data_IF_516909133062
#
_entry.id   IF_516909133062
#
_cell.length_a   1.000
_cell.length_b   1.000
_cell.length_c   1.000
_cell.angle_alpha   90.00
_cell.angle_beta   90.00
_cell.angle_gamma   90.00
#
_symmetry.space_group_name_H-M   'P 1'
#
loop_
_entity.id
_entity.type
_entity.pdbx_description
1 polymer ?
#
# COMPACT_ATOMS: atom_id res chain seq x y z
N UNK A 1 0.55 1.06 18.62
CA UNK A 1 0.55 0.28 17.53
C UNK A 1 -0.66 0.06 16.27
N UNK A 2 -0.33 0.24 15.28
CA UNK A 2 -1.37 0.00 14.74
C UNK A 2 -2.29 -1.20 14.35
N UNK A 3 -1.79 -2.24 14.87
CA UNK A 3 -2.29 -3.14 15.00
C UNK A 3 -1.50 -4.29 16.31
N UNK A 4 -2.53 -4.83 16.54
CA UNK A 4 -2.06 -5.94 17.78
C UNK A 4 -3.15 -6.34 18.87
N UNK A 5 -3.34 -7.19 19.15
CA UNK A 5 -3.94 -8.11 20.18
C UNK A 5 -3.84 -7.08 21.90
N UNK A 6 -2.48 -6.59 21.75
CA UNK A 6 -1.94 -5.98 23.00
C UNK A 6 -2.77 -4.29 23.22
N UNK A 7 -3.45 -4.02 22.48
CA UNK A 7 -3.33 -2.34 22.01
C UNK A 7 -4.70 -2.31 22.99
N UNK A 8 -5.51 -3.24 22.54
CA UNK A 8 -6.83 -3.33 23.18
C UNK A 8 -7.94 -2.06 23.05
N UNK A 9 -8.20 -1.00 24.15
CA UNK A 9 -8.73 0.05 23.85
C UNK A 9 -8.16 1.25 22.95
N UNK A 10 -6.87 1.05 23.11
CA UNK A 10 -5.91 2.23 21.53
C UNK A 10 -5.72 1.86 20.32
N UNK A 11 -6.51 0.83 19.79
CA UNK A 11 -6.79 0.30 18.62
C UNK A 11 -7.35 1.63 18.00
N UNK A 12 -6.83 2.59 17.04
CA UNK A 12 -7.90 3.35 16.08
C UNK A 12 -8.67 2.71 14.44
N UNK A 13 -7.91 1.82 14.38
CA UNK A 13 -8.68 0.59 13.48
C UNK A 13 -8.49 -0.28 13.61
N UNK A 14 -9.61 -1.30 13.95
CA UNK A 14 -10.05 -2.61 13.97
C UNK A 14 -8.99 -3.48 12.58
N UNK A 15 -8.55 -4.86 12.64
CA UNK A 15 -7.87 -5.21 11.20
C UNK A 15 -9.37 -5.54 10.16
N UNK A 16 -10.26 -5.97 10.99
CA UNK A 16 -11.49 -5.87 10.28
C UNK A 16 -11.96 -4.91 9.33
N UNK A 17 -11.74 -3.66 9.61
CA UNK A 17 -11.98 -2.58 9.16
C UNK A 17 -10.86 -2.54 7.45
N UNK A 18 -9.50 -3.15 7.97
CA UNK A 18 -8.53 -3.51 6.94
C UNK A 18 -8.69 -4.12 5.78
N UNK A 19 -9.20 -5.37 5.96
CA UNK A 19 -9.94 -6.32 5.01
C UNK A 19 -11.61 -5.94 4.62
N UNK A 20 -12.32 -5.57 5.17
CA UNK A 20 -13.88 -5.51 4.66
C UNK A 20 -14.03 -5.27 2.85
N UNK A 21 -12.82 -4.00 2.56
CA UNK A 21 -12.96 -3.92 1.15
C UNK A 21 -12.25 -4.92 0.41
N UNK A 22 -11.34 -5.54 0.92
CA UNK A 22 -11.02 -6.79 0.41
C UNK A 22 -11.58 -8.16 0.49
N UNK A 23 -12.50 -8.25 1.25
CA UNK A 23 -13.08 -9.66 1.24
C UNK A 23 -14.25 -9.40 0.71
N UNK A 24 -15.32 -7.64 0.39
CA UNK A 24 -15.98 -7.55 -0.66
C UNK A 24 -15.32 -7.63 -2.24
N UNK A 25 -14.58 -6.83 -2.72
CA UNK A 25 -13.60 -7.05 -4.05
C UNK A 25 -13.33 -8.62 -4.04
N UNK A 26 -13.15 -9.19 -3.40
CA UNK A 26 -13.25 -10.93 -3.63
C UNK A 26 -14.27 -11.98 -3.57
N UNK A 27 -15.46 -10.85 -3.46
CA UNK A 27 -16.36 -11.59 -3.25
C UNK A 27 -17.00 -12.99 -2.33
N UNK A 28 -16.11 -12.68 -1.16
CA UNK A 28 -16.02 -13.82 0.12
C UNK A 28 -17.15 -13.20 1.20
N UNK A 29 -17.21 -11.80 1.13
CA UNK A 29 -18.11 -11.06 1.51
C UNK A 29 -19.50 -10.57 0.43
N UNK A 30 -20.51 -10.87 0.20
CA UNK A 30 -21.20 -9.70 -0.90
C UNK A 30 -21.80 -9.19 -0.19
N UNK A 31 -22.27 -8.92 1.04
CA UNK A 31 -23.00 -7.56 1.65
C UNK A 31 -22.41 -6.39 0.92
N UNK A 32 -22.73 -4.80 0.34
CA UNK A 32 -22.13 -4.19 -0.13
C UNK A 32 -22.59 -2.58 0.43
N UNK A 33 -22.68 -2.91 1.97
CA UNK A 33 -22.55 -1.77 2.68
C UNK A 33 -21.02 -2.01 3.42
N UNK A 34 -21.26 -0.39 4.22
CA UNK A 34 -20.03 -0.64 5.21
C UNK A 34 -20.01 -1.43 6.24
N UNK A 35 -19.27 -1.73 7.06
CA UNK A 35 -19.56 -2.77 8.48
C UNK A 35 -19.93 -2.48 9.48
N UNK A 36 -19.98 -0.91 9.45
CA UNK A 36 -21.12 -0.53 10.24
C UNK A 36 -22.72 -0.95 9.94
N UNK A 37 -22.77 -0.22 8.27
CA UNK A 37 -24.24 -0.98 8.28
C UNK A 37 -24.77 -2.56 8.56
N UNK A 38 -23.36 -3.41 8.52
CA UNK A 38 -23.49 -5.03 8.55
C UNK A 38 -23.98 -4.96 9.97
N UNK A 39 -22.53 -4.58 10.99
CA UNK A 39 -23.44 -4.94 12.43
C UNK A 39 -24.86 -4.20 12.75
N UNK A 40 -24.82 -2.93 12.46
CA UNK A 40 -26.44 -2.78 12.91
C UNK A 40 -27.61 -3.73 12.13
N UNK A 41 -26.96 -4.09 10.92
CA UNK A 41 -28.10 -5.22 10.45
C UNK A 41 -28.01 -6.73 11.35
N UNK A 42 -26.71 -7.07 11.53
CA UNK A 42 -26.71 -8.13 12.01
C UNK A 42 -27.21 -8.10 13.48
N UNK A 43 -27.27 -6.75 14.33
CA UNK A 43 -27.72 -6.89 15.70
C UNK A 43 -29.49 -6.97 15.82
N UNK A 44 -30.36 -6.31 14.39
CA UNK A 44 -31.29 -6.55 14.34
C UNK A 44 -31.67 -7.97 14.10
N UNK A 45 -30.84 -8.40 12.88
CA UNK A 45 -31.51 -10.07 12.96
C UNK A 45 -31.40 -10.47 13.79
N UNK A 46 -30.06 -10.52 15.07
CA UNK A 46 -30.45 -11.66 16.00
C UNK A 46 -31.00 -11.39 17.28
N UNK A 47 -32.29 -9.76 17.06
CA UNK A 47 -33.33 -9.77 17.75
C UNK A 47 -34.51 -10.36 16.98
N UNK A 48 -34.85 -11.06 15.50
CA UNK A 48 -35.68 -11.40 15.15
C UNK A 48 -36.41 -10.43 14.47
N UNK A 49 -36.11 -9.32 14.41
CA UNK A 49 -36.92 -8.32 14.37
C UNK A 49 -36.54 -7.74 12.49
N UNK A 50 -35.95 -7.73 11.79
CA UNK A 50 -35.54 -7.25 10.47
C UNK A 50 -34.67 -8.34 9.62
N UNK A 51 -35.43 -9.09 8.52
CA UNK A 51 -34.84 -9.58 7.81
C UNK A 51 -34.02 -9.04 6.62
N UNK A 52 -32.79 -9.32 6.23
CA UNK A 52 -31.83 -9.22 4.99
C UNK A 52 -32.46 -7.99 3.92
N UNK A 53 -33.48 -8.26 3.52
CA UNK A 53 -34.61 -7.91 2.46
C UNK A 53 -34.97 -6.60 3.06
N UNK A 54 -35.79 -7.11 4.13
CA UNK A 54 -36.65 -5.71 5.11
C UNK A 54 -35.16 -3.92 5.23
N UNK A 55 -34.06 -5.04 5.58
CA UNK A 55 -32.73 -3.61 5.91
C UNK A 55 -32.51 -2.90 4.94
N UNK A 56 -32.48 -3.82 3.52
CA UNK A 56 -32.49 -3.11 2.55
C UNK A 56 -33.51 -2.52 1.64
N UNK A 57 -34.66 -2.70 2.02
CA UNK A 57 -35.63 -1.88 1.19
C UNK A 57 -35.93 -0.83 2.17
N UNK A 58 -35.19 -0.44 3.07
CA UNK A 58 -35.22 0.38 4.05
C UNK A 58 -34.51 1.82 2.92
N UNK A 59 -35.34 2.75 2.98
CA UNK A 59 -35.24 4.42 2.32
C UNK A 59 -33.80 4.84 2.78
N UNK A 60 -33.73 4.85 4.24
CA UNK A 60 -32.69 5.39 4.35
C UNK A 60 -31.18 4.30 4.72
N UNK A 61 -31.57 3.37 3.45
CA UNK A 61 -30.20 2.76 3.18
C UNK A 61 -30.23 2.91 1.96
N UNK A 62 -28.67 2.98 2.05
CA UNK A 62 -28.17 2.94 0.16
C UNK A 62 -27.17 1.90 0.55
N UNK A 63 -27.68 0.73 0.20
CA UNK A 63 -27.10 -0.57 -0.24
C UNK A 63 -27.45 -1.00 -1.55
N UNK A 64 -27.35 -0.93 -2.57
CA UNK A 64 -27.65 -1.97 -3.53
C UNK A 64 -27.30 -3.21 -3.70
N UNK A 65 -27.55 -3.90 -2.67
CA UNK A 65 -27.04 -5.35 -2.71
C UNK A 65 -28.89 -5.96 -2.55
N UNK A 66 -28.91 -7.43 -3.25
CA UNK A 66 -30.53 -7.73 -3.79
C UNK A 66 -30.48 -9.25 -3.64
N UNK A 67 -28.89 -9.38 -2.65
CA UNK A 67 -28.66 -11.25 -2.40
C UNK A 67 -29.62 -11.60 -0.92
N UNK A 68 -29.49 -13.07 -1.00
CA UNK A 68 -30.13 -13.82 0.20
C UNK A 68 -29.63 -14.11 1.22
N UNK A 69 -28.09 -13.80 1.15
CA UNK A 69 -26.63 -14.16 2.05
C UNK A 69 -25.97 -12.85 2.43
N UNK A 70 -25.40 -12.64 3.30
CA UNK A 70 -23.75 -11.76 3.18
C UNK A 70 -23.00 -12.14 3.37
N UNK A 71 -23.04 -13.32 2.93
CA UNK A 71 -21.51 -14.04 2.56
C UNK A 71 -21.44 -15.11 1.81
N UNK A 72 -20.48 -15.53 1.17
CA UNK A 72 -20.32 -16.41 -0.16
C UNK A 72 -20.78 -17.83 0.52
N UNK A 73 -21.65 -18.80 -0.29
CA UNK A 73 -21.72 -20.21 -0.14
C UNK A 73 -21.37 -20.75 0.05
N UNK A 74 -20.36 -20.70 -0.98
CA UNK A 74 -19.43 -21.47 -0.48
C UNK A 74 -17.72 -21.84 -0.05
N UNK A 75 -18.18 -20.83 1.39
CA UNK A 75 -17.02 -20.60 1.92
C UNK A 75 -16.94 -21.77 2.47
N UNK A 76 -15.33 -22.30 2.74
CA UNK A 76 -14.56 -23.08 3.51
C UNK A 76 -15.51 -23.48 4.77
N UNK A 77 -14.98 -24.91 5.29
CA UNK A 77 -15.27 -25.19 6.53
C UNK A 77 -14.81 -24.78 7.40
N UNK A 78 -15.74 -24.18 8.99
CA UNK A 78 -15.20 -23.85 9.91
C UNK A 78 -13.91 -24.60 10.43
N UNK A 79 -12.52 -24.09 10.66
CA UNK A 79 -11.12 -24.68 10.94
C UNK A 79 -12.08 -25.65 12.23
N UNK A 80 -11.25 -26.60 12.88
CA UNK A 80 -11.29 -27.52 13.89
C UNK A 80 -10.77 -26.46 14.78
N UNK A 81 -11.37 -26.31 15.66
CA UNK A 81 -10.81 -25.47 17.41
C UNK A 81 -11.07 -24.10 17.11
N UNK A 82 -11.61 -23.67 16.22
CA UNK A 82 -12.18 -22.12 16.16
C UNK A 82 -12.75 -21.96 17.20
N UNK A 83 -12.65 -20.05 17.54
CA UNK A 83 -11.85 -19.38 17.54
C UNK A 83 -10.33 -19.75 18.05
N UNK A 84 -10.41 -20.96 19.19
CA UNK A 84 -9.63 -20.92 20.33
C UNK A 84 -8.17 -21.33 19.94
N UNK A 85 -8.45 -22.67 18.69
CA UNK A 85 -6.97 -23.59 18.96
C UNK A 85 -6.51 -23.72 16.91
N UNK A 86 -6.54 -22.01 16.55
CA UNK A 86 -6.32 -21.68 14.96
C UNK A 86 -4.57 -21.55 14.74
N UNK A 87 -4.36 -22.26 13.67
CA UNK A 87 -3.24 -21.31 12.56
C UNK A 87 -3.63 -20.85 11.61
N UNK A 88 -2.84 -19.71 10.92
CA UNK A 88 -2.97 -19.20 9.70
C UNK A 88 -2.38 -19.70 8.69
N UNK A 89 -2.11 -21.06 8.52
CA UNK A 89 -1.56 -22.19 7.17
C UNK A 89 -2.83 -22.18 6.42
N UNK A 90 -2.70 -21.66 5.59
CA UNK A 90 -4.79 -22.34 4.27
C UNK A 90 -4.15 -23.96 4.68
N UNK A 91 -5.38 -24.48 4.30
CA UNK A 91 -5.70 -26.02 4.36
C UNK A 91 -6.29 -25.76 2.54
N UNK A 92 -5.81 -27.19 1.57
CA UNK A 92 -5.81 -26.38 0.19
C UNK A 92 -6.89 -26.20 0.09
N UNK A 93 -8.53 -26.48 0.53
CA UNK A 93 -9.85 -26.04 -0.08
C UNK A 93 -9.78 -24.95 0.47
N UNK A 94 -9.17 -24.22 1.49
CA UNK A 94 -9.54 -22.45 1.51
C UNK A 94 -8.63 -22.08 0.92
N UNK A 95 -7.14 -22.72 0.37
CA UNK A 95 -6.63 -22.22 -1.17
C UNK A 95 -7.34 -21.53 -2.34
N UNK A 96 -7.45 -23.18 -2.09
CA UNK A 96 -8.26 -23.78 -3.63
C UNK A 96 -9.62 -22.54 -3.73
N UNK A 97 -10.37 -22.15 -2.87
CA UNK A 97 -11.40 -21.22 -2.22
C UNK A 97 -11.12 -19.89 -3.11
N UNK A 98 -9.46 -19.46 -2.12
CA UNK A 98 -9.13 -18.14 -2.73
C UNK A 98 -8.82 -17.87 -3.58
N UNK A 99 -7.79 -18.89 -4.93
CA UNK A 99 -7.38 -18.73 -5.91
C UNK A 99 -8.74 -18.60 -6.95
N UNK A 100 -10.29 -19.33 -6.71
CA UNK A 100 -11.29 -19.62 -7.25
C UNK A 100 -11.63 -17.88 -7.09
N UNK A 101 -11.85 -17.38 -6.14
CA UNK A 101 -12.76 -16.10 -5.69
C UNK A 101 -11.57 -15.14 -6.56
N UNK A 102 -10.13 -14.79 -6.36
CA UNK A 102 -9.42 -13.81 -7.23
C UNK A 102 -9.50 -14.07 -8.53
N UNK A 103 -9.38 -15.38 -9.24
CA UNK A 103 -9.61 -15.50 -10.76
C UNK A 103 -10.90 -14.96 -11.40
N UNK A 104 -12.22 -15.33 -10.35
CA UNK A 104 -13.87 -14.77 -11.29
C UNK A 104 -13.60 -13.59 -10.94
N UNK A 105 -12.92 -12.83 -9.80
CA UNK A 105 -13.09 -11.47 -9.33
C UNK A 105 -12.28 -10.03 -9.46
N UNK A 106 -11.46 -10.91 -10.11
CA UNK A 106 -9.65 -10.01 -10.20
C UNK A 106 -9.18 -10.59 -11.45
N UNK A 107 -9.83 -10.87 -12.20
CA UNK A 107 -9.33 -11.96 -13.84
C UNK A 107 -7.75 -10.90 -14.18
N UNK A 108 -8.65 -9.31 -14.08
CA UNK A 108 -6.79 -8.54 -15.06
C UNK A 108 -6.20 -8.09 -14.24
N UNK A 109 -5.68 -8.66 -12.93
CA UNK A 109 -4.52 -8.37 -12.01
C UNK A 109 -3.67 -8.95 -11.74
N UNK A 110 -2.33 -8.71 -11.10
CA UNK A 110 -1.01 -8.67 -11.36
C UNK A 110 -1.11 -10.18 -10.27
N UNK A 111 -2.14 -9.86 -9.17
CA UNK A 111 -2.86 -10.54 -8.26
C UNK A 111 -3.52 -12.25 -8.96
N UNK A 112 -4.26 -12.29 -9.71
CA UNK A 112 -4.64 -13.17 -10.54
C UNK A 112 -3.79 -14.50 -11.37
N UNK A 113 -2.69 -13.74 -12.47
CA UNK A 113 -1.77 -14.18 -12.31
C UNK A 113 -1.02 -14.85 -11.96
N UNK A 114 -0.39 -14.89 -10.24
CA UNK A 114 0.35 -14.76 -9.35
C UNK A 114 -0.31 -16.23 -9.12
N UNK A 115 -1.52 -15.82 -8.48
CA UNK A 115 -2.00 -17.14 -7.82
C UNK A 115 -2.27 -18.44 -9.08
N UNK A 116 -2.21 -18.24 -9.92
CA UNK A 116 -2.41 -19.15 -11.02
C UNK A 116 -1.12 -19.56 -11.82
N UNK A 117 -0.27 -18.71 -11.93
CA UNK A 117 1.31 -19.00 -12.66
C UNK A 117 2.35 -18.95 -11.70
N UNK A 118 2.16 -18.26 -10.78
CA UNK A 118 3.08 -17.68 -9.86
C UNK A 118 4.04 -18.79 -9.45
N UNK A 119 5.25 -18.33 -9.13
CA UNK A 119 6.36 -19.10 -8.39
C UNK A 119 6.09 -18.63 -7.10
N UNK A 120 6.68 -19.28 -5.64
CA UNK A 120 7.03 -18.48 -4.76
C UNK A 120 8.04 -17.67 -4.74
N UNK A 121 8.36 -16.58 -4.14
CA UNK A 121 9.35 -15.63 -3.94
C UNK A 121 9.93 -15.40 -2.60
N UNK A 122 10.69 -14.92 -2.69
CA UNK A 122 11.26 -14.90 -1.09
C UNK A 122 11.17 -13.26 -0.92
N UNK A 123 12.45 -12.58 0.42
CA UNK A 123 12.63 -11.54 0.82
C UNK A 123 13.29 -10.84 0.28
N UNK A 124 13.73 -11.32 -0.68
CA UNK A 124 14.80 -10.62 -1.88
C UNK A 124 14.29 -9.74 -2.97
N UNK A 125 12.70 -10.50 -3.69
CA UNK A 125 11.98 -9.85 -4.19
C UNK A 125 11.38 -8.55 -3.16
N UNK A 126 11.74 -7.22 -3.26
CA UNK A 126 11.26 -6.11 -2.81
C UNK A 126 10.16 -5.64 -3.44
N UNK A 127 9.94 -5.38 -4.58
CA UNK A 127 9.18 -5.08 -5.56
C UNK A 127 8.58 -5.75 -6.58
N UNK A 128 7.63 -5.42 -6.54
CA UNK A 128 6.28 -6.25 -7.42
C UNK A 128 7.25 -6.56 -9.20
N UNK A 129 7.75 -5.55 -9.42
CA UNK A 129 9.23 -5.03 -11.19
C UNK A 129 10.06 -6.23 -11.20
N UNK A 130 10.50 -6.30 -9.93
CA UNK A 130 11.67 -7.50 -9.66
C UNK A 130 11.32 -8.67 -9.42
N UNK A 131 10.08 -9.49 -9.88
CA UNK A 131 9.78 -10.45 -9.70
C UNK A 131 10.11 -11.61 -11.08
N UNK A 132 10.76 -12.49 -10.63
CA UNK A 132 11.22 -13.55 -11.85
C UNK A 132 10.89 -13.34 -13.25
N UNK A 133 9.40 -14.11 -12.93
CA UNK A 133 8.38 -13.82 -13.89
C UNK A 133 7.98 -12.65 -14.52
N UNK A 134 8.45 -11.52 -14.29
CA UNK A 134 8.53 -10.28 -14.93
C UNK A 134 7.89 -10.29 -16.67
N UNK A 135 8.91 -11.08 -17.06
CA UNK A 135 8.64 -10.88 -18.91
C UNK A 135 7.40 -12.00 -19.24
N UNK A 136 6.61 -12.55 -18.22
CA UNK A 136 5.66 -13.60 -18.69
C UNK A 136 4.17 -12.75 -18.37
N UNK A 137 4.72 -11.62 -17.72
CA UNK A 137 3.31 -10.79 -17.58
C UNK A 137 2.62 -9.73 -18.53
N UNK A 138 1.48 -9.73 -18.32
CA UNK A 138 0.80 -9.07 -19.69
C UNK A 138 0.97 -7.74 -19.88
N UNK A 139 0.85 -7.11 -21.07
CA UNK A 139 1.79 -5.32 -21.30
C UNK A 139 1.06 -4.98 -20.81
N UNK A 140 -0.35 -4.53 -20.15
CA UNK A 140 -1.21 -3.59 -19.26
C UNK A 140 -0.63 -3.81 -17.76
N UNK A 141 -0.01 -4.87 -17.47
CA UNK A 141 0.20 -4.99 -16.16
C UNK A 141 1.55 -4.40 -16.07
N UNK A 142 2.22 -5.04 -17.05
CA UNK A 142 3.76 -4.09 -17.25
C UNK A 142 4.01 -2.79 -17.28
N UNK A 143 2.89 -2.17 -17.87
CA UNK A 143 2.80 -0.99 -18.11
C UNK A 143 2.34 -0.56 -17.16
N UNK A 144 1.56 -0.78 -15.99
CA UNK A 144 1.41 -0.47 -14.87
C UNK A 144 2.71 -0.75 -13.80
N UNK A 145 3.29 -1.45 -14.11
CA UNK A 145 4.45 -1.70 -12.80
C UNK A 145 5.24 -1.03 -13.42
N UNK A 146 5.86 -0.18 -14.42
CA UNK A 146 6.96 0.60 -15.15
C UNK A 146 6.26 1.81 -14.49
N UNK A 147 5.09 2.18 -14.51
CA UNK A 147 4.84 3.33 -14.14
C UNK A 147 4.65 3.45 -12.60
N UNK A 148 4.29 2.54 -11.85
CA UNK A 148 4.97 2.23 -10.28
C UNK A 148 6.05 2.55 -10.00
N UNK A 149 6.89 1.83 -11.01
CA UNK A 149 8.29 1.89 -10.34
C UNK A 149 9.20 3.12 -10.97
N UNK A 150 8.85 3.77 -11.77
CA UNK A 150 9.15 4.74 -12.35
C UNK A 150 9.29 6.21 -11.08
N UNK A 151 7.70 6.28 -10.75
CA UNK A 151 7.04 7.14 -9.71
C UNK A 151 7.96 7.03 -8.43
N UNK A 152 7.72 6.01 -7.70
CA UNK A 152 8.50 5.40 -6.43
C UNK A 152 9.57 5.67 -6.49
N UNK A 153 10.47 5.79 -7.35
CA UNK A 153 12.33 5.48 -7.62
C UNK A 153 12.06 7.23 -7.58
N UNK A 154 11.61 8.05 -8.63
CA UNK A 154 11.74 9.06 -8.34
C UNK A 154 11.10 9.91 -6.92
N UNK A 155 10.15 9.49 -6.57
CA UNK A 155 9.30 10.25 -5.14
C UNK A 155 10.46 9.61 -4.01
N UNK A 156 10.87 8.99 -3.85
CA UNK A 156 12.10 8.28 -3.08
C UNK A 156 13.15 9.31 -2.66
N UNK A 157 13.49 10.08 -4.31
CA UNK A 157 14.17 11.36 -3.42
C UNK A 157 13.58 12.53 -3.22
N UNK A 158 12.11 12.59 -3.18
CA UNK A 158 11.95 13.49 -2.04
C UNK A 158 11.89 13.41 -0.44
N UNK A 159 11.66 12.12 -0.26
CA UNK A 159 11.54 11.51 1.02
C UNK A 159 13.13 12.09 1.52
N UNK A 160 14.42 11.88 0.67
CA UNK A 160 15.79 11.72 1.03
C UNK A 160 15.78 13.44 1.37
N UNK A 161 15.49 13.89 0.49
CA UNK A 161 15.68 16.01 0.79
C UNK A 161 15.31 16.16 1.79
N UNK A 162 13.72 15.34 2.15
CA UNK A 162 13.15 15.71 3.33
C UNK A 162 13.64 15.59 4.77
N UNK A 163 14.51 14.30 4.95
CA UNK A 163 15.34 14.65 5.92
C UNK A 163 17.23 15.11 5.84
N UNK A 164 17.04 15.04 4.58
CA UNK A 164 18.08 16.15 4.68
C UNK A 164 17.91 17.77 5.81
N UNK A 165 16.69 18.16 4.71
CA UNK A 165 16.45 19.81 5.72
C UNK A 165 16.01 19.13 6.89
N UNK A 166 15.48 18.04 7.74
CA UNK A 166 15.33 17.90 9.22
C UNK A 166 16.15 17.84 9.68
N UNK A 167 17.42 16.93 9.07
CA UNK A 167 18.56 16.96 9.90
C UNK A 167 19.45 18.08 9.95
N UNK A 168 19.26 19.22 9.05
CA UNK A 168 20.03 20.26 8.89
C UNK A 168 19.90 21.63 10.09
N UNK A 169 18.00 21.22 9.98
CA UNK A 169 17.43 21.78 11.11
C UNK A 169 17.49 21.70 12.58
N UNK A 170 17.77 20.48 13.26
CA UNK A 170 18.31 19.65 13.88
C UNK A 170 19.27 20.38 14.44
N UNK A 171 21.16 19.99 13.28
CA UNK A 171 21.89 20.40 13.60
C UNK A 171 21.99 22.12 13.96
N UNK A 172 21.50 22.53 13.25
CA UNK A 172 21.22 24.27 13.71
C UNK A 172 20.57 24.95 15.21
N UNK A 173 19.88 23.74 15.64
CA UNK A 173 19.53 23.84 16.75
C UNK A 173 20.22 22.85 18.37
N UNK A 174 20.96 22.38 17.81
CA UNK A 174 21.93 21.41 19.21
C UNK A 174 23.30 21.74 19.09
N UNK A 175 23.93 22.05 20.26
CA UNK A 175 25.72 22.49 20.59
C UNK A 175 26.19 20.82 20.10
N UNK A 176 26.77 21.09 19.24
CA UNK A 176 27.75 20.35 18.64
C UNK A 176 28.86 19.26 19.05
N UNK A 177 28.19 17.77 19.03
CA UNK A 177 29.09 17.09 18.75
C UNK A 177 28.73 15.76 18.12
N UNK A 178 27.36 15.16 18.73
CA UNK A 178 26.78 13.54 18.75
C UNK A 178 25.72 13.97 17.45
N UNK A 179 25.69 14.60 16.48
CA UNK A 179 24.40 14.55 15.04
C UNK A 179 24.65 15.05 13.96
N UNK A 180 25.94 15.34 13.62
CA UNK A 180 26.67 15.28 12.24
C UNK A 180 26.78 14.42 11.46
N UNK A 181 26.54 13.07 12.12
CA UNK A 181 26.03 11.89 11.24
C UNK A 181 25.27 11.78 10.71
N UNK A 182 23.96 11.92 10.75
CA UNK A 182 22.75 12.12 10.29
C UNK A 182 22.63 12.73 9.25
N UNK A 183 22.94 13.95 9.26
CA UNK A 183 23.22 15.14 7.80
C UNK A 183 23.72 14.39 6.81
N UNK A 184 25.09 14.19 7.17
CA UNK A 184 26.17 13.52 6.32
C UNK A 184 25.82 11.98 5.65
N UNK A 185 25.27 11.32 6.41
CA UNK A 185 24.26 9.82 6.06
C UNK A 185 23.27 9.81 4.95
N UNK A 186 21.79 11.25 5.10
CA UNK A 186 21.03 11.41 4.06
C UNK A 186 21.48 11.97 3.32
N UNK A 187 22.79 13.11 3.49
CA UNK A 187 23.30 13.25 2.01
C UNK A 187 23.54 11.92 1.01
N UNK A 188 24.69 11.13 1.80
CA UNK A 188 25.44 10.07 1.14
C UNK A 188 23.90 9.44 0.57
N UNK A 189 22.94 9.19 1.16
CA UNK A 189 21.42 7.86 0.78
C UNK A 189 21.23 9.08 -0.55
N UNK A 190 20.94 10.14 -0.67
CA UNK A 190 20.62 11.21 -1.48
C UNK A 190 21.51 11.47 -2.76
N UNK A 191 22.68 11.20 -2.13
CA UNK A 191 23.50 11.30 -3.46
C UNK A 191 23.71 9.90 -4.37
N UNK A 192 23.51 8.97 -3.55
CA UNK A 192 23.07 7.72 -4.30
C UNK A 192 22.23 7.35 -5.30
N UNK A 193 20.75 7.91 -4.57
CA UNK A 193 19.88 8.04 -5.04
C UNK A 193 19.69 8.80 -6.93
N UNK A 194 20.75 10.32 -6.77
CA UNK A 194 20.67 11.29 -7.31
C UNK A 194 21.34 10.61 -8.67
N UNK A 195 22.37 9.70 -8.04
CA UNK A 195 23.18 8.71 -9.09
C UNK A 195 22.75 7.99 -10.17
N UNK A 196 21.94 7.14 -9.44
CA UNK A 196 20.70 6.32 -10.25
C UNK A 196 19.59 6.61 -10.74
N UNK A 197 19.06 8.07 -10.52
CA UNK A 197 18.42 8.70 -11.31
C UNK A 197 18.93 9.42 -12.37
N UNK A 198 20.58 10.01 -12.24
CA UNK A 198 21.06 10.93 -13.66
C UNK A 198 21.64 9.36 -14.88
N UNK A 199 22.08 8.19 -13.73
CA UNK A 199 22.45 6.89 -14.86
C UNK A 199 21.22 6.17 -15.67
N UNK A 200 20.17 6.50 -15.56
CA UNK A 200 19.01 5.99 -16.05
C UNK A 200 17.80 7.31 -16.54
N UNK A 201 18.95 8.57 -16.54
CA UNK A 201 17.99 9.51 -17.12
C UNK A 201 17.34 9.52 -18.44
N UNK A 202 17.39 8.52 -19.42
CA UNK A 202 16.90 8.18 -20.50
C UNK A 202 15.72 8.00 -20.07
N UNK A 203 15.92 6.72 -19.84
CA UNK A 203 14.29 6.19 -18.84
C UNK A 203 13.32 6.82 -18.43
N UNK A 204 13.88 7.90 -17.56
CA UNK A 204 13.16 9.28 -16.92
C UNK A 204 12.52 10.21 -17.81
N UNK A 205 12.96 10.29 -18.73
CA UNK A 205 12.92 11.58 -19.74
C UNK A 205 11.98 10.93 -20.98
N UNK A 206 12.14 9.46 -21.35
CA UNK A 206 10.60 9.36 -22.56
C UNK A 206 9.55 8.32 -21.57
N UNK A 207 9.42 8.73 -20.09
CA UNK A 207 8.25 8.49 -19.29
C UNK A 207 7.18 9.74 -19.74
N UNK A 208 6.20 8.54 -20.09
CA UNK A 208 4.68 9.55 -20.42
C UNK A 208 3.96 9.60 -19.12
N UNK A 209 4.22 10.48 -18.74
CA UNK A 209 3.53 11.34 -17.79
C UNK A 209 2.24 11.20 -17.72
N UNK A 210 1.83 11.72 -19.09
CA UNK A 210 0.12 11.83 -19.22
C UNK A 210 -0.01 11.23 -18.53
N UNK A 211 -0.21 9.70 -19.62
CA UNK A 211 -0.19 8.10 -19.11
C UNK A 211 -0.56 7.51 -17.90
N UNK A 212 0.43 8.19 -17.24
CA UNK A 212 0.56 7.91 -15.61
C UNK A 212 -0.58 8.58 -14.72
N UNK A 213 -0.98 9.69 -15.51
CA UNK A 213 -1.85 10.22 -14.32
C UNK A 213 -3.67 9.82 -15.25
N UNK A 214 -3.35 9.29 -15.93
CA UNK A 214 -4.88 8.81 -16.80
C UNK A 214 -4.89 6.87 -15.99
N UNK A 215 -3.95 6.52 -15.72
CA UNK A 215 -4.40 5.21 -15.10
C UNK A 215 -4.39 5.52 -13.72
N UNK A 216 -3.98 7.02 -13.09
CA UNK A 216 -4.08 6.64 -11.74
C UNK A 216 -5.60 7.37 -11.74
N UNK A 217 -5.92 8.34 -12.40
CA UNK A 217 -7.37 9.01 -12.61
C UNK A 217 -8.89 7.89 -12.76
N UNK A 218 -8.48 6.93 -13.46
CA UNK A 218 -9.03 5.64 -13.86
C UNK A 218 -8.87 4.79 -12.15
N UNK A 219 -8.17 4.67 -10.95
CA UNK A 219 -8.13 4.05 -9.89
C UNK A 219 -8.74 4.49 -8.97
N UNK A 220 -8.39 6.27 -9.02
CA UNK A 220 -8.51 7.12 -8.23
C UNK A 220 -8.99 8.33 -8.65
N UNK A 221 -10.31 8.80 -8.87
CA UNK A 221 -10.38 9.93 -9.35
C UNK A 221 -10.51 10.87 -8.47
N UNK A 222 -10.58 10.80 -7.07
CA UNK A 222 -10.42 11.80 -6.19
C UNK A 222 -9.16 12.30 -5.60
N UNK A 223 -8.17 12.41 -6.35
CA UNK A 223 -6.40 12.66 -6.20
C UNK A 223 -6.48 14.16 -6.35
N UNK A 224 -6.35 15.01 -5.18
CA UNK A 224 -6.23 16.03 -4.69
C UNK A 224 -5.40 16.97 -5.64
N UNK A 225 -5.60 18.24 -6.70
CA UNK A 225 -4.92 18.32 -7.75
C UNK A 225 -3.65 19.19 -7.11
N UNK A 226 -3.73 19.66 -5.94
CA UNK A 226 -2.60 20.52 -5.18
C UNK A 226 -1.43 18.77 -5.29
N UNK A 227 -1.76 18.00 -5.05
CA UNK A 227 -0.82 16.64 -4.80
C UNK A 227 0.01 16.12 -6.16
N UNK A 228 -1.44 16.38 -7.19
CA UNK A 228 -1.00 16.46 -8.67
C UNK A 228 0.61 17.43 -9.11
N UNK A 229 0.02 18.63 -8.61
CA UNK A 229 1.27 19.62 -8.86
C UNK A 229 2.34 19.60 -8.37
N UNK A 230 2.60 19.29 -7.02
CA UNK A 230 3.51 18.88 -6.46
C UNK A 230 4.41 17.56 -6.73
N UNK A 231 3.77 16.80 -7.18
CA UNK A 231 4.56 15.59 -7.33
C UNK A 231 4.42 15.64 -9.01
N UNK A 232 4.05 16.64 -9.84
CA UNK A 232 4.83 17.06 -11.12
C UNK A 232 5.93 17.92 -11.31
N UNK A 233 6.08 19.13 -10.40
CA UNK A 233 7.27 19.85 -10.17
C UNK A 233 8.30 19.24 -9.84
N UNK A 234 8.08 18.24 -8.46
CA UNK A 234 9.25 17.44 -8.00
C UNK A 234 9.67 16.61 -9.21
N UNK A 235 8.95 15.99 -9.85
CA UNK A 235 9.82 15.13 -11.17
C UNK A 235 10.45 16.07 -12.32
N UNK A 236 9.93 17.16 -12.71
CA UNK A 236 10.57 17.93 -13.80
C UNK A 236 11.72 18.45 -12.66
N UNK A 237 11.89 18.99 -11.79
CA UNK A 237 12.81 19.23 -10.76
C UNK A 237 14.09 18.01 -10.75
N UNK A 238 13.64 16.88 -10.82
CA UNK A 238 14.46 15.47 -10.44
C UNK A 238 15.09 15.06 -12.15
N UNK A 239 14.16 15.28 -13.35
CA UNK A 239 14.57 14.77 -14.24
C UNK A 239 15.47 16.03 -15.24
N UNK A 240 15.02 16.97 -14.87
CA UNK A 240 15.83 18.41 -15.92
C UNK A 240 17.14 18.73 -14.95
N UNK A 241 17.26 18.86 -14.48
CA UNK A 241 18.44 19.28 -12.91
C UNK A 241 20.01 18.99 -14.23
N UNK A 242 19.96 19.92 -14.73
CA UNK A 242 22.07 19.73 -15.28
C UNK A 242 22.52 20.04 -14.22
N UNK A 243 22.26 20.05 -13.08
CA UNK A 243 23.71 20.64 -11.98
C UNK A 243 24.22 19.68 -11.64
N UNK A 244 25.23 19.77 -10.51
CA UNK A 244 25.88 18.71 -9.76
C UNK A 244 25.09 18.73 -8.65
N UNK A 245 25.46 17.52 -8.01
CA UNK A 245 24.41 17.32 -6.84
C UNK A 245 24.23 17.89 -5.86
N UNK A 246 25.77 19.00 -5.31
CA UNK A 246 25.24 20.15 -4.18
C UNK A 246 24.64 21.25 -4.74
N UNK A 247 24.23 21.29 -6.05
CA UNK A 247 23.55 22.82 -6.15
C UNK A 247 22.00 21.73 -6.32
N UNK A 248 21.95 20.78 -6.77
CA UNK A 248 20.36 20.37 -6.48
C UNK A 248 19.87 20.31 -4.97
N UNK A 249 21.05 19.54 -3.94
CA UNK A 249 20.51 19.82 -2.58
C UNK A 249 20.62 20.80 -2.18
N UNK A 250 21.12 21.51 -2.50
CA UNK A 250 21.05 23.20 -1.89
C UNK A 250 19.90 24.34 -2.48
N UNK A 251 19.11 23.74 -3.42
CA UNK A 251 18.33 24.45 -4.69
C UNK A 251 17.17 25.16 -3.40
N UNK A 252 17.31 26.09 -3.42
CA UNK A 252 15.92 27.12 -3.17
C UNK A 252 14.69 26.89 -3.08
N UNK A 253 14.30 26.82 -4.45
CA UNK A 253 13.06 26.34 -5.49
C UNK A 253 12.70 24.70 -4.83
N UNK A 254 13.77 23.96 -4.99
CA UNK A 254 13.18 22.64 -4.82
C UNK A 254 12.87 22.72 -3.20
N UNK A 255 13.89 23.18 -2.51
CA UNK A 255 13.45 22.78 -1.00
C UNK A 255 12.26 23.51 -0.42
N UNK A 256 12.19 25.06 -0.96
CA UNK A 256 10.74 25.43 -0.75
C UNK A 256 9.71 24.31 -1.22
N UNK A 257 9.69 23.90 -2.60
CA UNK A 257 8.49 22.72 -2.96
C UNK A 257 8.36 21.91 -1.67
N UNK A 258 8.95 21.46 -1.19
CA UNK A 258 9.03 20.20 -0.29
C UNK A 258 8.74 21.26 1.19
N UNK A 259 9.24 21.99 1.65
CA UNK A 259 8.88 22.79 2.61
C UNK A 259 7.30 23.78 2.82
N UNK A 260 7.13 23.97 1.63
CA UNK A 260 5.51 24.29 0.94
C UNK A 260 4.59 22.91 1.25
N UNK A 261 4.94 21.88 0.69
CA UNK A 261 3.76 21.01 0.77
C UNK A 261 3.74 19.93 2.20
N UNK A 262 4.74 20.14 2.87
CA UNK A 262 4.79 20.07 4.51
C UNK A 262 4.15 20.71 5.34
N UNK A 263 3.82 22.15 5.02
CA UNK A 263 3.26 22.81 5.50
C UNK A 263 1.69 22.85 5.28
N UNK A 264 1.37 23.07 3.92
CA UNK A 264 -0.09 22.40 3.62
C UNK A 264 -0.83 21.50 3.92
N UNK A 265 0.10 20.23 4.44
CA UNK A 265 -0.52 19.43 4.79
C UNK A 265 -0.22 18.86 6.17
N UNK A 266 0.25 19.57 7.12
CA UNK A 266 0.72 19.97 8.62
C UNK A 266 0.35 20.95 9.20
N UNK A 267 0.01 21.96 8.74
CA UNK A 267 0.00 23.11 9.18
C UNK A 267 0.72 23.50 10.43
N UNK A 268 0.20 23.60 11.61
CA UNK A 268 0.81 23.52 13.10
C UNK A 268 1.97 22.50 13.41
N UNK A 269 1.86 21.28 12.79
CA UNK A 269 2.72 20.05 12.51
C UNK A 269 3.67 19.86 11.58
N UNK A 270 4.04 21.01 11.06
CA UNK A 270 4.90 21.35 10.64
C UNK A 270 6.42 21.46 10.71
N UNK A 271 7.40 20.44 10.62
CA UNK A 271 8.19 20.36 11.26
C UNK A 271 9.58 20.82 10.94
N UNK A 272 9.61 21.11 9.54
CA UNK A 272 10.45 22.42 8.82
C UNK A 272 9.93 24.26 9.18
N UNK A 273 8.84 23.93 9.93
CA UNK A 273 8.73 25.53 10.80
C UNK A 273 8.10 25.42 12.18
N UNK A 274 8.02 24.31 12.34
CA UNK A 274 8.10 24.32 14.09
C UNK A 274 8.80 23.47 14.92
N UNK A 275 9.74 23.96 15.67
CA UNK A 275 10.68 23.59 16.49
C UNK A 275 10.08 22.64 17.81
N UNK A 276 9.24 22.54 17.98
CA UNK A 276 8.40 21.16 19.12
C UNK A 276 7.72 20.21 18.24
N UNK A 277 7.42 20.44 17.12
CA UNK A 277 7.34 19.09 16.43
C UNK A 277 8.69 18.82 15.53
N UNK A 278 9.60 19.22 15.45
CA UNK A 278 10.83 19.22 15.34
C UNK A 278 11.60 18.20 16.14
N UNK A 279 11.23 18.67 18.05
CA UNK A 279 12.09 17.76 19.07
C UNK A 279 11.26 16.42 18.49
N UNK A 280 10.13 15.95 18.24
CA UNK A 280 9.30 15.08 18.50
C UNK A 280 9.93 13.65 16.78
N UNK A 281 10.61 14.35 16.29
CA UNK A 281 11.03 13.73 15.57
C UNK A 281 12.37 12.53 15.14
N UNK A 282 12.39 11.32 15.43
CA UNK A 282 13.69 10.16 15.88
C UNK A 282 13.91 9.82 14.66
N UNK A 283 14.60 11.23 14.10
CA UNK A 283 16.07 10.94 12.97
C UNK A 283 15.55 9.93 12.00
N UNK A 284 14.36 9.54 11.60
CA UNK A 284 13.76 9.49 10.16
C UNK A 284 12.61 9.73 10.16
N UNK A 285 11.96 9.48 8.91
CA UNK A 285 10.72 10.17 8.13
C UNK A 285 10.28 9.77 6.93
N UNK A 286 9.38 8.84 6.45
CA UNK A 286 9.12 8.79 5.19
C UNK A 286 9.68 7.78 4.41
N UNK A 287 11.25 7.23 5.04
CA UNK A 287 12.56 6.50 4.10
C UNK A 287 12.17 5.43 3.76
N UNK A 288 11.15 4.51 3.53
CA UNK A 288 10.21 3.64 2.71
C UNK A 288 9.51 3.58 1.03
N UNK A 289 10.47 3.54 0.41
CA UNK A 289 10.18 3.43 -0.82
C UNK A 289 9.09 2.95 -1.29
N UNK A 290 8.21 3.44 -2.12
CA UNK A 290 6.74 2.63 -2.04
C UNK A 290 6.66 1.29 -3.18
N UNK A 291 6.33 0.50 -2.21
CA UNK A 291 5.91 -1.22 -2.57
C UNK A 291 4.75 -1.44 -2.86
N UNK A 292 4.15 -0.30 -2.98
CA UNK A 292 2.48 -0.67 -3.15
C UNK A 292 1.79 -1.71 -2.18
N UNK A 293 2.36 -2.05 -1.44
CA UNK A 293 2.25 -2.96 0.01
C UNK A 293 2.45 -4.76 -0.63
N UNK A 294 3.38 -4.50 -1.84
CA UNK A 294 3.91 -5.60 -2.58
C UNK A 294 4.32 -6.93 -1.40
N UNK A 295 4.68 -6.50 0.00
CA UNK A 295 5.17 -7.31 0.32
C UNK A 295 3.93 -8.28 1.33
N UNK A 296 2.40 -7.57 1.53
CA UNK A 296 1.91 -8.08 1.88
C UNK A 296 1.07 -9.24 0.84
N UNK A 297 1.19 -8.44 -0.82
CA UNK A 297 0.83 -9.41 -1.89
C UNK A 297 1.56 -10.67 -1.94
N UNK A 298 3.03 -10.39 -1.67
CA UNK A 298 3.73 -11.39 -1.86
C UNK A 298 3.50 -12.93 -1.01
N UNK A 299 3.35 -12.29 0.49
CA UNK A 299 2.85 -13.08 1.63
C UNK A 299 1.57 -13.41 1.22
N UNK A 300 0.73 -13.14 1.06
CA UNK A 300 -0.77 -14.03 0.60
C UNK A 300 -0.66 -15.38 -0.81
N UNK A 301 0.03 -13.97 -1.26
CA UNK A 301 0.67 -15.45 -2.88
C UNK A 301 1.16 -16.74 -2.14
N UNK A 302 2.16 -16.28 -1.54
CA UNK A 302 3.10 -17.60 -1.20
C UNK A 302 2.34 -18.78 -0.31
N UNK A 303 1.17 -17.96 0.71
CA UNK A 303 0.19 -18.78 1.69
C UNK A 303 -0.34 -19.59 0.90
N UNK A 304 -1.23 -18.66 -0.30
CA UNK A 304 -2.13 -19.48 -1.39
C UNK A 304 -1.32 -20.98 -2.05
N UNK A 305 -0.10 -20.05 -2.83
CA UNK A 305 0.51 -21.24 -3.67
C UNK A 305 1.06 -22.60 -2.77
N UNK A 306 1.41 -21.87 -1.06
CA UNK A 306 1.56 -23.75 -0.16
C UNK A 306 0.63 -24.54 0.00
N UNK A 307 -0.66 -23.22 0.36
CA UNK A 307 -2.05 -24.14 0.20
C UNK A 307 -2.24 -25.03 -0.73
N UNK A 308 -2.04 -24.74 -1.90
CA UNK A 308 -2.43 -25.51 -2.79
C UNK A 308 -1.23 -26.78 -3.41
N UNK A 309 0.30 -26.75 -2.88
CA UNK A 309 0.68 -27.95 -3.09
C UNK A 309 0.72 -28.26 -1.77
N UNK A 310 -0.25 -28.53 -0.76
CA UNK A 310 -0.15 -29.12 0.31
C UNK A 310 -0.70 -30.74 -0.59
N UNK A 311 -0.37 -31.68 -0.61
CA UNK A 311 -0.55 -32.91 -1.05
C UNK A 311 -2.15 -33.17 0.11
N UNK A 312 -2.81 -34.04 -0.65
CA UNK A 312 -4.28 -34.14 -0.19
C UNK A 312 -3.65 -35.44 0.65
N UNK A 313 -3.45 -35.43 2.05
CA UNK A 313 -3.43 -36.48 2.87
C UNK A 313 -4.43 -37.76 2.35
N UNK A 314 -4.39 -38.73 1.94
CA UNK A 314 -5.47 -39.53 1.51
C UNK A 314 -6.15 -40.07 2.75
N UNK A 315 -7.23 -39.38 3.00
CA UNK A 315 -8.12 -40.41 3.82
C UNK A 315 -8.38 -41.67 3.27
N UNK A 316 -7.29 -42.34 3.60
CA UNK A 316 -7.10 -43.43 3.57
C UNK A 316 -6.70 -44.75 4.14
N UNK A 317 -7.30 -44.83 5.61
CA UNK A 317 -6.71 -45.75 6.89
C UNK A 317 -7.91 -46.60 7.13
N UNK A 318 -8.62 -46.86 6.96
CA UNK A 318 -9.64 -48.23 6.73
C UNK A 318 -10.47 -47.72 8.01
#
# INVERSE_FOLDING_TARGET
GVIGKLARRGLQRLPSNIYWSGLQKWQILLFRGSQTQYHKWFDKKNKNTLSLREFIEDPECDIGYKGKGTWNANLPKVPDGFPNKIDFKLKKSEAQFLKDQILRHCSNSLLAFLVLNGCPCGDEVRFAWMHPQYNEFGPQIKEKLEHARNFSEIMHGAAWLYNVMLSEEVDKSANKSEQNDLVNRYRQEMLEWYKNIKSESTRFSSWNKKLFWEIVAQQNPRVPNATKTFCMQWINYAINSVSSFDEFVNNVSIRSLIKDRERSLKKENARLSNSKALEAWRGASGIGQLDYRWRIARTMVNDILTGLDQEVDNVKAN
#
